data_IF_097937090853
#
_entry.id   IF_097937090853
#
_cell.length_a   1.000
_cell.length_b   1.000
_cell.length_c   1.000
_cell.angle_alpha   90.00
_cell.angle_beta   90.00
_cell.angle_gamma   90.00
#
_symmetry.space_group_name_H-M   'P 1'
#
loop_
_entity.id
_entity.type
_entity.pdbx_description
1 polymer ?
#
# COMPACT_ATOMS: atom_id res chain seq x y z
N UNK A 1 35.30 20.36 6.03
CA UNK A 1 35.10 19.01 5.34
C UNK A 1 33.90 18.86 4.02
N UNK A 2 34.25 19.54 2.72
CA UNK A 2 33.53 19.72 2.23
C UNK A 2 32.32 18.17 1.57
N UNK A 3 31.00 18.73 2.24
CA UNK A 3 29.97 17.60 1.81
C UNK A 3 29.59 17.70 0.40
N UNK A 4 30.54 16.97 -0.65
CA UNK A 4 29.67 16.88 -1.87
C UNK A 4 28.54 15.83 -1.99
N UNK A 5 27.44 16.46 -2.06
CA UNK A 5 25.80 16.30 -1.87
C UNK A 5 26.21 16.57 -3.78
N UNK A 6 26.07 15.12 -4.12
CA UNK A 6 25.69 14.98 -5.52
C UNK A 6 24.41 15.37 -5.55
N UNK A 7 24.57 16.42 -6.47
CA UNK A 7 23.03 16.98 -6.94
C UNK A 7 22.01 16.52 -7.68
N UNK A 8 21.35 15.58 -6.81
CA UNK A 8 20.15 15.03 -7.94
C UNK A 8 19.77 15.67 -9.32
N UNK A 9 19.94 15.30 -10.75
CA UNK A 9 19.81 16.18 -11.75
C UNK A 9 18.36 15.57 -11.67
N UNK A 10 17.15 16.46 -11.45
CA UNK A 10 15.74 16.49 -11.86
C UNK A 10 15.47 16.95 -13.34
N UNK A 11 14.40 15.73 -13.60
CA UNK A 11 14.01 16.08 -15.08
C UNK A 11 12.64 16.56 -14.88
N UNK A 12 11.96 17.53 -16.23
CA UNK A 12 11.04 17.96 -15.78
C UNK A 12 9.78 17.86 -17.26
N UNK A 13 8.81 17.48 -17.25
CA UNK A 13 7.70 17.81 -17.89
C UNK A 13 7.11 19.09 -17.82
N UNK A 14 6.45 19.64 -19.41
CA UNK A 14 5.21 20.82 -19.19
C UNK A 14 4.07 20.39 -19.46
N UNK A 15 3.26 20.75 -18.28
CA UNK A 15 2.09 20.32 -17.81
C UNK A 15 1.18 21.24 -17.57
N UNK A 16 0.02 21.44 -17.86
CA UNK A 16 -0.79 22.31 -17.29
C UNK A 16 -0.22 23.83 -17.25
N UNK A 17 1.21 24.65 -18.58
CA UNK A 17 1.21 25.52 -18.35
C UNK A 17 2.16 25.87 -17.24
N UNK A 18 3.08 25.03 -16.12
CA UNK A 18 4.21 24.60 -15.90
C UNK A 18 5.02 23.90 -16.06
N UNK A 19 6.16 23.82 -15.31
CA UNK A 19 7.53 22.55 -15.27
C UNK A 19 7.07 21.83 -14.13
N UNK A 20 6.82 20.42 -14.60
CA UNK A 20 6.14 19.39 -12.85
C UNK A 20 7.90 18.97 -13.67
N UNK A 21 7.98 18.50 -12.27
CA UNK A 21 9.08 17.49 -11.65
C UNK A 21 8.90 15.82 -12.44
N UNK A 22 9.42 15.32 -12.92
CA UNK A 22 8.99 14.29 -13.37
C UNK A 22 10.08 12.82 -12.79
N UNK A 23 9.03 11.97 -11.72
CA UNK A 23 9.37 10.87 -11.16
C UNK A 23 9.34 9.84 -11.90
N UNK A 24 10.29 8.73 -12.34
CA UNK A 24 10.35 7.70 -13.12
C UNK A 24 11.14 7.04 -12.71
N UNK A 25 12.33 7.42 -11.78
CA UNK A 25 13.04 5.86 -12.21
C UNK A 25 13.51 6.10 -9.88
N UNK A 26 13.76 5.16 -10.06
CA UNK A 26 14.42 4.58 -8.35
C UNK A 26 15.26 5.86 -7.87
N UNK A 27 15.97 6.22 -8.77
CA UNK A 27 17.10 7.29 -7.85
C UNK A 27 16.15 8.78 -7.69
N UNK A 28 15.26 9.42 -8.33
CA UNK A 28 14.04 10.43 -8.62
C UNK A 28 13.21 10.23 -6.99
N UNK A 29 12.94 8.90 -6.61
CA UNK A 29 11.78 8.39 -5.45
C UNK A 29 13.05 8.83 -4.44
N UNK A 30 14.47 8.30 -4.27
CA UNK A 30 15.08 8.24 -3.31
C UNK A 30 15.54 9.48 -3.19
N UNK A 31 15.77 10.39 -4.08
CA UNK A 31 16.02 12.02 -3.81
C UNK A 31 14.70 12.74 -3.74
N UNK A 32 13.99 12.09 -2.71
CA UNK A 32 12.33 12.85 -3.19
C UNK A 32 12.67 14.21 -1.80
N UNK A 33 13.09 13.82 -0.85
CA UNK A 33 13.54 14.64 0.31
C UNK A 33 14.30 15.77 -0.10
N UNK A 34 14.98 15.61 -1.31
CA UNK A 34 15.80 16.78 -1.71
C UNK A 34 15.00 17.66 -2.85
N UNK A 35 13.86 17.09 -2.89
CA UNK A 35 13.51 18.44 -4.04
C UNK A 35 12.94 19.88 -3.47
N UNK A 36 13.27 20.51 -4.41
CA UNK A 36 12.82 22.10 -3.75
C UNK A 36 11.63 22.18 -3.50
N UNK A 37 11.14 22.44 -2.66
CA UNK A 37 9.31 22.80 -1.90
C UNK A 37 8.79 23.66 -2.45
N UNK A 38 9.60 24.61 -3.70
CA UNK A 38 9.04 25.47 -4.89
C UNK A 38 8.44 24.47 -6.27
N UNK A 39 8.99 23.44 -6.06
CA UNK A 39 8.66 22.46 -7.60
C UNK A 39 7.50 21.72 -7.09
N UNK A 40 6.87 21.82 -5.79
CA UNK A 40 5.52 21.30 -5.73
C UNK A 40 4.63 21.35 -6.26
N UNK A 41 3.92 20.58 -6.83
CA UNK A 41 2.56 21.61 -7.40
C UNK A 41 1.19 21.94 -6.41
N UNK A 42 1.28 20.68 -5.52
CA UNK A 42 0.08 20.78 -4.70
C UNK A 42 1.14 20.45 -3.03
N UNK A 43 0.76 21.64 -1.98
CA UNK A 43 1.54 21.54 -1.22
C UNK A 43 0.40 21.13 -0.15
N UNK A 44 -0.87 20.80 -0.31
CA UNK A 44 -1.81 20.42 0.39
C UNK A 44 -3.20 19.37 -0.19
N UNK A 45 -2.96 18.28 -0.60
CA UNK A 45 -4.07 17.27 -1.17
C UNK A 45 -4.96 16.95 -0.57
N UNK A 46 -6.42 16.93 -0.62
CA UNK A 46 -7.61 16.69 0.13
C UNK A 46 -7.29 15.64 0.38
N UNK A 47 -7.69 14.86 1.35
CA UNK A 47 -8.13 13.58 1.47
C UNK A 47 -9.32 13.18 1.02
N UNK A 48 -10.11 13.50 0.81
CA UNK A 48 -11.24 13.24 0.33
C UNK A 48 -11.72 14.40 -1.21
N UNK A 49 -12.92 14.08 -1.90
CA UNK A 49 -13.47 14.55 -3.17
C UNK A 49 -12.38 14.66 -4.55
N UNK A 50 -11.46 13.73 -4.25
CA UNK A 50 -10.69 13.16 -5.39
C UNK A 50 -10.81 11.90 -5.84
N UNK A 51 -10.32 11.52 -6.94
CA UNK A 51 -11.02 10.03 -7.80
C UNK A 51 -9.69 9.11 -7.56
N UNK A 52 -9.37 8.85 -5.92
CA UNK A 52 -8.70 8.24 -5.67
C UNK A 52 -9.03 7.18 -4.05
N UNK A 53 -9.12 6.31 -3.58
CA UNK A 53 -9.50 5.48 -2.78
C UNK A 53 -9.12 6.58 -1.39
N UNK A 54 -9.98 6.94 -0.69
CA UNK A 54 -9.86 8.12 0.97
C UNK A 54 -9.53 7.02 1.66
N UNK A 55 -9.29 5.96 2.17
CA UNK A 55 -9.22 5.01 3.17
C UNK A 55 -7.48 5.00 2.83
N UNK A 56 -7.44 4.75 1.80
CA UNK A 56 -5.69 4.72 1.59
C UNK A 56 -5.17 6.36 1.96
N UNK A 57 -5.78 7.27 1.61
CA UNK A 57 -5.30 8.66 2.02
C UNK A 57 -5.51 9.10 3.52
N UNK A 58 -6.17 8.02 3.62
CA UNK A 58 -6.11 8.61 5.09
C UNK A 58 -4.92 7.52 5.94
N UNK A 59 -4.65 6.76 5.67
CA UNK A 59 -3.20 6.25 5.92
C UNK A 59 -2.05 7.06 5.75
N UNK A 60 -2.01 8.32 4.70
CA UNK A 60 -1.08 9.02 4.28
C UNK A 60 -1.29 9.87 5.33
N UNK A 61 -2.46 10.56 5.49
CA UNK A 61 -3.07 11.76 6.44
C UNK A 61 -2.38 11.33 8.07
N UNK A 62 -1.06 11.56 8.43
CA UNK A 62 -0.90 11.16 9.68
C UNK A 62 -1.11 12.42 10.59
N UNK A 63 -1.54 13.02 10.51
CA UNK A 63 -2.23 14.16 11.38
C UNK A 63 -3.41 14.17 11.75
N UNK A 64 -3.80 13.54 10.37
CA UNK A 64 -5.77 13.92 10.63
C UNK A 64 -6.02 14.78 10.39
N UNK A 65 -5.86 15.85 9.67
CA UNK A 65 -6.28 17.09 9.06
C UNK A 65 -6.48 17.53 8.23
N UNK A 66 -6.73 16.04 7.16
CA UNK A 66 -7.97 15.96 5.90
C UNK A 66 -7.01 16.19 4.94
N UNK A 67 -5.56 16.84 4.76
CA UNK A 67 -5.25 17.14 4.13
C UNK A 67 -3.37 16.34 3.44
N UNK A 68 -3.12 15.37 3.22
CA UNK A 68 -1.58 15.28 2.48
C UNK A 68 -0.82 16.35 2.52
N UNK A 69 0.27 16.15 2.88
CA UNK A 69 1.21 17.40 2.79
C UNK A 69 2.37 16.78 2.63
N UNK A 70 3.98 17.76 1.97
CA UNK A 70 4.61 17.25 1.46
C UNK A 70 5.73 16.16 2.11
N UNK A 71 5.56 16.82 3.56
CA UNK A 71 6.46 15.85 4.18
C UNK A 71 5.87 14.41 4.85
N UNK A 72 5.03 13.95 4.60
CA UNK A 72 3.88 12.86 4.54
C UNK A 72 4.09 11.79 3.14
N UNK A 73 4.19 12.49 2.13
CA UNK A 73 4.47 11.90 1.10
C UNK A 73 6.21 11.91 1.19
N UNK A 74 7.25 12.53 1.66
CA UNK A 74 8.13 12.04 1.34
C UNK A 74 8.50 11.05 3.00
N UNK A 75 7.92 11.01 3.81
CA UNK A 75 7.58 10.01 4.70
C UNK A 75 7.51 8.58 4.34
N UNK A 76 6.20 8.71 3.70
CA UNK A 76 5.28 7.75 3.10
C UNK A 76 6.21 6.88 1.78
N UNK A 77 6.70 7.58 0.98
CA UNK A 77 7.81 6.97 -0.36
C UNK A 77 9.40 6.52 0.93
N UNK A 78 9.73 7.09 1.76
CA UNK A 78 10.67 6.35 2.41
C UNK A 78 9.92 4.95 3.10
N UNK A 79 9.52 4.86 3.76
CA UNK A 79 8.42 3.60 4.30
C UNK A 79 8.82 3.02 3.24
N UNK A 80 7.80 2.92 2.11
CA UNK A 80 7.49 2.08 1.21
C UNK A 80 9.05 1.51 0.55
N UNK A 81 10.39 2.14 0.08
CA UNK A 81 11.34 1.82 0.02
C UNK A 81 11.92 1.46 1.25
N UNK A 82 11.64 1.28 2.04
CA UNK A 82 12.75 0.42 3.64
C UNK A 82 11.95 -0.84 3.23
N UNK A 83 10.88 -1.05 2.88
CA UNK A 83 10.30 -2.50 2.59
C UNK A 83 10.38 -2.68 2.01
N UNK A 84 11.23 -2.72 0.35
CA UNK A 84 11.39 -3.60 -0.10
C UNK A 84 12.78 -3.77 -0.68
N UNK A 85 13.40 -4.81 -1.10
CA UNK A 85 14.41 -5.07 -1.98
C UNK A 85 15.44 -4.25 -2.86
N UNK A 86 14.62 -3.99 -3.65
CA UNK A 86 14.73 -2.91 -4.97
C UNK A 86 13.54 -1.58 -5.27
N UNK A 87 14.01 -0.62 -4.78
CA UNK A 87 13.40 0.85 -5.47
C UNK A 87 12.65 0.25 -6.87
N UNK A 88 13.38 -0.46 -7.27
CA UNK A 88 12.36 -0.54 -8.88
C UNK A 88 11.11 -1.09 -8.70
N UNK A 89 10.88 -1.57 -7.87
CA UNK A 89 9.58 -2.52 -8.10
C UNK A 89 8.23 -1.54 -7.78
N UNK A 90 8.55 -0.03 -7.10
CA UNK A 90 7.53 0.90 -6.59
C UNK A 90 7.10 1.01 -8.51
N UNK A 91 7.93 1.26 -9.15
CA UNK A 91 7.86 1.91 -10.68
C UNK A 91 6.90 1.18 -11.66
N UNK A 92 7.11 -0.55 -11.04
CA UNK A 92 6.59 -1.26 -12.12
C UNK A 92 5.08 -1.08 -12.26
N UNK A 93 4.18 -0.51 -11.34
CA UNK A 93 3.27 -0.01 -11.30
C UNK A 93 2.38 -1.42 -11.36
N UNK A 94 2.81 -2.12 -10.57
CA UNK A 94 2.43 -3.78 -10.74
C UNK A 94 0.79 -3.99 -10.02
N UNK A 95 0.11 -4.94 -10.15
CA UNK A 95 -1.03 -5.30 -9.85
C UNK A 95 -0.66 -6.30 -8.35
N UNK A 96 0.66 -6.67 -8.45
CA UNK A 96 1.41 -7.93 -8.14
C UNK A 96 2.59 -7.74 -7.06
N UNK A 97 2.48 -7.95 -6.44
CA UNK A 97 3.93 -7.50 -5.69
C UNK A 97 4.70 -9.17 -5.31
N UNK A 98 5.82 -9.59 -5.59
CA UNK A 98 6.66 -10.87 -5.51
C UNK A 98 7.23 -10.95 -4.13
N UNK A 99 6.89 -11.93 -3.28
CA UNK A 99 7.04 -11.67 -1.64
C UNK A 99 8.92 -12.09 -1.65
N UNK A 100 9.40 -12.52 -2.66
CA UNK A 100 10.54 -12.06 -2.33
C UNK A 100 11.24 -10.40 -2.67
N UNK A 101 10.54 -10.12 -3.28
CA UNK A 101 10.56 -8.04 -3.21
C UNK A 101 10.73 -7.77 -2.07
N UNK A 102 9.87 -8.25 -1.19
CA UNK A 102 10.25 -7.30 0.33
C UNK A 102 11.29 -7.67 1.14
N UNK A 103 11.33 -6.41 1.71
CA UNK A 103 12.82 -6.64 2.76
C UNK A 103 12.80 -7.27 3.73
N UNK A 104 12.91 -8.36 3.71
CA UNK A 104 13.01 -9.18 5.21
C UNK A 104 14.36 -9.04 6.04
N UNK A 105 15.20 -8.01 5.98
CA UNK A 105 16.27 -7.48 6.87
C UNK A 105 15.62 -6.90 8.01
N UNK A 106 14.99 -6.09 8.14
CA UNK A 106 14.04 -5.01 8.93
C UNK A 106 13.46 -5.98 10.01
N UNK A 107 12.68 -5.43 11.08
CA UNK A 107 11.47 -6.39 11.85
C UNK A 107 10.65 -6.42 11.47
N UNK A 108 10.10 -5.10 10.07
CA UNK A 108 8.83 -4.32 10.17
C UNK A 108 8.54 -5.11 9.11
N UNK A 109 9.46 -5.39 7.69
CA UNK A 109 9.46 -6.32 6.70
C UNK A 109 9.41 -7.44 6.72
N UNK A 110 9.90 -7.98 7.78
CA UNK A 110 9.48 -9.45 8.13
C UNK A 110 8.02 -9.73 8.37
N UNK A 111 7.70 -8.71 9.77
CA UNK A 111 6.08 -8.75 9.73
C UNK A 111 5.41 -8.41 8.65
N UNK A 112 5.76 -7.80 7.39
CA UNK A 112 4.64 -7.75 6.37
C UNK A 112 4.81 -8.92 5.43
N UNK A 113 6.13 -9.51 5.45
CA UNK A 113 6.14 -10.91 4.49
C UNK A 113 5.45 -11.85 5.43
N UNK A 114 5.45 -12.30 6.40
CA UNK A 114 4.67 -13.18 7.04
C UNK A 114 3.27 -12.56 7.21
N UNK A 115 2.90 -11.43 6.95
CA UNK A 115 1.32 -10.86 7.01
C UNK A 115 1.00 -11.35 5.00
N UNK A 116 2.05 -11.09 4.52
CA UNK A 116 1.55 -11.38 3.20
C UNK A 116 1.38 -12.82 2.95
N UNK A 117 2.46 -13.61 3.47
CA UNK A 117 1.97 -15.47 3.23
C UNK A 117 1.02 -15.56 3.97
N UNK A 118 0.20 -15.30 5.13
CA UNK A 118 -0.93 -15.47 6.03
C UNK A 118 -1.96 -14.85 5.48
N UNK A 119 -1.91 -13.74 4.48
CA UNK A 119 -3.08 -13.79 3.64
C UNK A 119 -3.32 -15.16 2.47
N UNK A 120 -1.99 -15.13 2.08
CA UNK A 120 -2.07 -16.10 0.85
C UNK A 120 -3.05 -17.41 1.35
N UNK A 121 -2.66 -17.91 2.48
CA UNK A 121 -2.49 -19.26 2.96
C UNK A 121 -4.29 -19.43 3.57
N UNK A 122 -4.62 -17.86 4.27
CA UNK A 122 -6.20 -18.01 4.47
C UNK A 122 -7.24 -17.78 2.81
N UNK A 123 -6.43 -17.60 1.56
CA UNK A 123 -6.80 -17.58 0.39
C UNK A 123 -6.88 -18.89 -0.07
N UNK A 124 -5.90 -20.21 0.72
CA UNK A 124 -6.23 -21.40 0.14
C UNK A 124 -4.90 -21.65 -1.09
N UNK A 125 -3.90 -20.08 -1.07
CA UNK A 125 -2.77 -19.68 -1.92
C UNK A 125 -1.45 -20.08 -1.88
N UNK A 126 -1.73 -21.12 -0.91
CA UNK A 126 -0.27 -20.94 0.51
C UNK A 126 1.12 -21.17 -0.71
N UNK A 127 1.07 -22.10 -1.76
CA UNK A 127 2.22 -22.06 -2.60
C UNK A 127 2.51 -20.96 -3.62
N UNK A 128 1.61 -19.51 -3.19
CA UNK A 128 1.90 -18.21 -4.95
C UNK A 128 3.33 -17.88 -3.91
N UNK A 129 4.11 -17.34 -4.99
CA UNK A 129 4.65 -16.67 -4.52
C UNK A 129 4.82 -14.53 -5.10
N UNK A 130 3.30 -14.66 -5.17
CA UNK A 130 3.22 -13.64 -5.58
C UNK A 130 2.08 -13.10 -4.80
N UNK A 131 1.90 -12.06 -3.98
CA UNK A 131 0.12 -11.29 -3.63
C UNK A 131 -0.12 -9.97 -4.21
N UNK A 132 -1.65 -10.47 -4.67
CA UNK A 132 -1.61 -9.13 -5.69
C UNK A 132 -2.84 -8.54 -4.43
N UNK A 133 -3.74 -7.07 -5.35
CA UNK A 133 -4.21 -6.20 -4.61
C UNK A 133 -5.79 -6.71 -4.72
N UNK A 134 -5.77 -8.03 -5.40
CA UNK A 134 -7.26 -8.99 -5.28
C UNK A 134 -7.21 -9.57 -4.15
N UNK A 135 -6.07 -10.25 -3.95
CA UNK A 135 -5.94 -11.01 -2.66
C UNK A 135 -6.40 -10.40 -1.47
N UNK A 136 -5.98 -8.97 -1.26
CA UNK A 136 -6.42 -8.46 -0.39
C UNK A 136 -7.75 -7.89 -0.28
N UNK A 137 -8.67 -7.68 -1.26
CA UNK A 137 -10.14 -7.37 -1.67
C UNK A 137 -10.68 -8.97 -1.02
N UNK A 138 -10.36 -9.53 -1.75
CA UNK A 138 -11.22 -11.27 -1.29
C UNK A 138 -10.64 -11.24 0.21
N UNK A 139 -9.89 -10.74 0.87
CA UNK A 139 -9.53 -10.80 1.95
C UNK A 139 -10.41 -10.22 2.81
N UNK A 140 -10.72 -9.14 2.24
CA UNK A 140 -11.31 -8.33 3.08
C UNK A 140 -12.32 -8.53 3.03
N UNK A 141 -13.37 -9.34 2.22
CA UNK A 141 -14.67 -9.81 2.21
C UNK A 141 -14.99 -10.95 3.13
N UNK A 142 -14.16 -11.97 2.66
CA UNK A 142 -14.02 -12.79 3.50
C UNK A 142 -14.35 -12.49 5.30
N UNK A 143 -13.73 -11.43 5.71
CA UNK A 143 -13.21 -11.21 7.27
C UNK A 143 -14.68 -10.17 7.29
N UNK A 144 -15.29 -9.88 6.48
CA UNK A 144 -16.86 -9.37 6.40
C UNK A 144 -18.22 -10.09 6.22
N UNK A 145 -17.51 -11.45 6.22
CA UNK A 145 -18.87 -12.23 5.82
C UNK A 145 -19.25 -12.95 7.40
N UNK A 146 -20.35 -12.36 8.07
CA UNK A 146 -20.57 -12.86 9.47
C UNK A 146 -20.36 -14.37 9.50
N UNK A 147 -19.40 -15.28 10.24
CA UNK A 147 -19.90 -16.89 10.24
C UNK A 147 -20.91 -17.18 11.33
N UNK A 148 -22.02 -17.41 10.11
CA UNK A 148 -23.18 -17.88 10.42
C UNK A 148 -23.07 -19.35 9.60
N UNK A 149 -22.31 -20.16 10.25
CA UNK A 149 -22.44 -21.78 10.38
C UNK A 149 -22.45 -22.35 12.00
N UNK A 150 -23.48 -22.13 12.45
CA UNK A 150 -24.15 -22.66 13.06
C UNK A 150 -25.03 -23.58 12.69
N UNK A 151 -24.29 -25.01 12.52
CA UNK A 151 -25.21 -26.67 12.76
C UNK A 151 -25.49 -26.89 13.64
N UNK A 152 -26.56 -26.68 13.89
CA UNK A 152 -27.52 -27.48 15.04
C UNK A 152 -28.73 -28.23 14.15
N UNK A 153 -28.52 -29.34 13.43
CA UNK A 153 -29.07 -30.43 13.10
C UNK A 153 -29.50 -31.12 14.61
N UNK A 154 -30.66 -30.66 14.55
CA UNK A 154 -31.20 -31.38 15.61
C UNK A 154 -32.43 -32.03 15.12
N UNK A 155 -32.94 -33.28 14.63
CA UNK A 155 -33.66 -34.25 14.70
C UNK A 155 -35.05 -33.56 15.18
N UNK A 156 -35.85 -33.30 14.09
CA UNK A 156 -37.49 -33.79 14.59
C UNK A 156 -37.60 -35.00 14.19
N UNK A 157 -37.98 -36.05 15.38
CA UNK A 157 -38.71 -37.11 15.52
C UNK A 157 -40.00 -36.65 15.43
N UNK A 158 -41.02 -37.42 14.46
CA UNK A 158 -42.28 -37.59 14.32
C UNK A 158 -43.54 -37.90 15.44
N UNK A 159 -43.40 -37.49 16.60
CA UNK A 159 -44.66 -37.64 17.60
C UNK A 159 -46.25 -38.39 16.41
N UNK A 160 -46.85 -39.22 16.87
CA UNK A 160 -47.07 -39.30 16.35
C UNK A 160 -48.60 -39.71 17.15
N UNK A 161 -49.46 -38.60 17.72
CA UNK A 161 -50.37 -38.84 18.44
C UNK A 161 -52.11 -38.11 17.30
N UNK A 162 -52.73 -39.89 17.14
CA UNK A 162 -54.18 -39.82 17.06
C UNK A 162 -54.66 -40.83 18.36
N UNK A 163 -55.85 -40.91 18.55
CA UNK A 163 -56.64 -40.22 18.09
C UNK A 163 -57.36 -39.16 18.67
#
# INVERSE_FOLDING_TARGET
MSNTSSNHSWRFIRAGGFDQVRLDSATDLMALDQLDPKLWVALSCPTRGVEFDSATLDLLDTDNDGRIRVPEIIAATKWALSLLKSPDELLKSSQSLPLDAINDTTPEGKELLASAKQILTNLGKADELTISTEDRAIQRRSLQRPILTGTGSSQLMPLKMTP
#
